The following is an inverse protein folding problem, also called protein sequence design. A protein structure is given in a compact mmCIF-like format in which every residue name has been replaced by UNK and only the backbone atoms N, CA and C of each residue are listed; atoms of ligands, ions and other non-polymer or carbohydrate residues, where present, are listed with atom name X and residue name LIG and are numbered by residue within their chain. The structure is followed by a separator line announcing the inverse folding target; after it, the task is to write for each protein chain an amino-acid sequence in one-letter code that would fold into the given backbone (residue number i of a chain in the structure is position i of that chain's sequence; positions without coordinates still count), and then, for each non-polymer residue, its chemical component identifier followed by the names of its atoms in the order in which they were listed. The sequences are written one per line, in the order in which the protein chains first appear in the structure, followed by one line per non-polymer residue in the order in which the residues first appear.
data_IF_617937129679
#
_entry.id   IF_617937129679
#
_cell.length_a   1.000
_cell.length_b   1.000
_cell.length_c   1.000
_cell.angle_alpha   90.00
_cell.angle_beta   90.00
_cell.angle_gamma   90.00
#
_symmetry.space_group_name_H-M   'P 1'
#
loop_
_entity.id
_entity.type
_entity.pdbx_description
1 polymer ?
#
# COMPACT_ATOMS: atom_id res chain seq x y z
N UNK A 1 -22.06 0.90 38.36
CA UNK A 1 -21.11 0.41 38.69
C UNK A 1 -20.15 0.30 37.61
N UNK A 2 -19.24 1.49 36.67
CA UNK A 2 -18.30 1.12 35.69
C UNK A 2 -17.56 0.40 35.88
N UNK A 3 -17.40 -0.54 35.35
CA UNK A 3 -16.15 -1.53 35.25
C UNK A 3 -15.17 -0.91 34.42
N UNK A 4 -14.25 0.00 35.03
CA UNK A 4 -13.02 0.22 33.81
C UNK A 4 -12.28 -1.18 33.76
N UNK A 5 -12.52 -1.93 33.23
CA UNK A 5 -11.49 -2.46 32.88
C UNK A 5 -10.02 -2.06 32.23
N UNK A 6 -8.90 -2.06 33.08
CA UNK A 6 -7.75 -1.74 32.35
C UNK A 6 -7.86 -1.68 31.07
N UNK A 7 -6.87 -1.25 29.89
CA UNK A 7 -6.61 -1.66 28.95
C UNK A 7 -5.15 -2.60 28.43
N UNK A 8 -4.86 -3.08 29.54
CA UNK A 8 -3.70 -3.72 29.50
C UNK A 8 -4.23 -5.72 29.93
N UNK A 9 -3.39 -6.44 29.44
CA UNK A 9 -2.79 -7.67 29.42
C UNK A 9 -2.05 -8.16 29.47
N UNK A 10 -1.76 -9.90 30.11
CA UNK A 10 -0.53 -10.24 29.92
C UNK A 10 -0.80 -11.35 28.91
N UNK A 11 0.57 -11.55 27.82
CA UNK A 11 0.84 -12.14 27.04
C UNK A 11 0.52 -13.75 27.53
N UNK A 12 -0.53 -13.94 27.04
CA UNK A 12 -1.05 -15.55 27.32
C UNK A 12 -1.48 -16.94 26.33
N UNK A 13 -1.56 -16.54 25.33
CA UNK A 13 -1.96 -17.49 23.97
C UNK A 13 -0.78 -17.81 23.22
N UNK A 14 -0.05 -19.02 23.88
CA UNK A 14 0.68 -19.52 23.12
C UNK A 14 -0.51 -19.73 21.58
N UNK A 15 -0.14 -19.75 20.09
CA UNK A 15 -1.00 -20.06 18.98
C UNK A 15 -1.56 -21.29 19.19
N UNK A 16 -2.79 -21.64 18.49
CA UNK A 16 -3.33 -22.91 18.79
C UNK A 16 -2.62 -24.16 17.81
N UNK A 17 -1.83 -23.24 16.91
CA UNK A 17 -1.01 -23.93 15.79
C UNK A 17 0.46 -23.53 15.43
N UNK A 18 1.45 -23.59 16.14
CA UNK A 18 2.46 -22.74 15.84
C UNK A 18 3.54 -23.25 14.61
N UNK A 19 3.31 -24.53 14.59
CA UNK A 19 4.17 -25.33 13.30
C UNK A 19 3.29 -24.62 11.83
N UNK A 20 2.06 -24.31 12.11
CA UNK A 20 1.51 -23.97 10.84
C UNK A 20 1.82 -22.16 10.16
N UNK A 21 2.29 -22.01 11.16
CA UNK A 21 2.73 -20.23 11.30
C UNK A 21 4.04 -19.89 10.58
N UNK A 22 4.14 -19.51 9.39
CA UNK A 22 5.39 -18.88 8.85
C UNK A 22 5.95 -17.53 9.40
N UNK A 23 7.19 -17.54 10.16
CA UNK A 23 7.63 -16.55 10.52
C UNK A 23 7.84 -15.65 9.41
N UNK A 24 7.54 -14.16 9.72
CA UNK A 24 7.46 -13.28 8.56
C UNK A 24 8.98 -12.41 8.65
N UNK A 25 9.76 -12.81 7.25
CA UNK A 25 11.21 -12.83 7.27
C UNK A 25 11.28 -11.78 5.97
N UNK A 26 12.86 -10.70 6.59
CA UNK A 26 12.96 -9.56 5.52
C UNK A 26 13.63 -10.45 4.40
N UNK A 27 12.92 -10.31 3.26
CA UNK A 27 14.06 -11.28 1.85
C UNK A 27 14.28 -9.95 0.86
N UNK A 28 15.55 -9.82 0.33
CA UNK A 28 16.16 -8.97 -0.65
C UNK A 28 14.74 -8.98 -1.59
N UNK A 29 14.02 -8.25 -2.15
CA UNK A 29 13.35 -8.60 -3.46
C UNK A 29 13.97 -8.61 -4.95
N UNK A 30 13.52 -9.78 -5.37
CA UNK A 30 13.56 -10.29 -6.94
C UNK A 30 13.10 -10.22 -8.00
N UNK A 31 11.92 -9.16 -7.83
CA UNK A 31 11.19 -7.98 -8.60
C UNK A 31 10.09 -9.23 -9.02
N UNK A 32 9.77 -10.43 -8.52
CA UNK A 32 8.73 -11.52 -9.13
C UNK A 32 9.48 -12.48 -10.11
N UNK A 33 10.97 -12.46 -10.37
CA UNK A 33 11.69 -13.57 -11.15
C UNK A 33 11.57 -14.64 -10.75
N UNK A 34 11.43 -14.91 -9.69
CA UNK A 34 11.08 -16.20 -9.24
C UNK A 34 9.48 -16.78 -9.31
N UNK A 35 8.70 -16.25 -9.14
CA UNK A 35 7.02 -16.23 -9.47
C UNK A 35 7.16 -16.47 -10.58
N UNK A 36 7.92 -15.86 -11.99
CA UNK A 36 7.67 -15.98 -13.06
C UNK A 36 8.23 -17.37 -13.87
N UNK A 37 9.17 -17.65 -13.06
CA UNK A 37 10.43 -19.39 -13.45
C UNK A 37 9.09 -20.67 -12.80
N UNK A 38 8.17 -20.05 -12.12
CA UNK A 38 6.93 -21.42 -11.68
C UNK A 38 6.43 -22.11 -13.00
N UNK A 39 6.38 -23.54 -13.17
CA UNK A 39 5.36 -24.05 -14.41
C UNK A 39 4.53 -23.18 -15.15
N UNK A 40 3.90 -22.29 -14.59
CA UNK A 40 2.84 -21.76 -15.36
C UNK A 40 3.53 -20.82 -16.27
N UNK A 41 2.52 -21.19 -17.74
CA UNK A 41 2.96 -20.19 -18.70
C UNK A 41 2.95 -19.06 -18.97
N UNK A 42 3.24 -18.15 -18.22
CA UNK A 42 2.83 -16.69 -18.30
C UNK A 42 3.97 -15.77 -18.26
N UNK A 43 4.03 -14.97 -19.23
CA UNK A 43 5.23 -14.43 -19.55
C UNK A 43 5.15 -12.69 -18.13
N UNK A 44 6.42 -12.02 -18.26
CA UNK A 44 6.39 -10.84 -17.31
C UNK A 44 4.90 -9.67 -18.07
N UNK A 45 5.40 -9.62 -19.42
CA UNK A 45 4.17 -9.16 -20.14
C UNK A 45 2.63 -8.93 -19.75
N UNK A 46 2.52 -10.59 -19.82
CA UNK A 46 0.82 -11.10 -18.77
C UNK A 46 0.74 -10.72 -17.47
N UNK A 47 1.99 -10.23 -16.46
CA UNK A 47 1.19 -10.21 -15.13
C UNK A 47 1.45 -9.03 -14.45
N UNK A 48 0.99 -8.77 -13.37
CA UNK A 48 1.14 -7.46 -12.78
C UNK A 48 1.62 -8.26 -11.97
N UNK A 49 3.05 -7.49 -11.19
CA UNK A 49 3.82 -7.93 -10.27
C UNK A 49 3.62 -6.92 -8.98
N UNK A 50 3.30 -7.56 -7.81
CA UNK A 50 3.03 -6.90 -6.31
C UNK A 50 4.35 -7.36 -5.77
N UNK A 51 5.27 -6.08 -5.18
CA UNK A 51 5.98 -6.92 -3.94
C UNK A 51 5.77 -5.93 -2.97
N UNK A 52 5.70 -6.56 -1.68
CA UNK A 52 5.75 -5.75 -0.70
C UNK A 52 6.87 -5.60 -0.02
N UNK A 53 7.02 -4.18 0.05
CA UNK A 53 7.99 -3.63 0.70
C UNK A 53 8.09 -3.68 2.45
N UNK A 54 7.38 -4.11 3.02
CA UNK A 54 7.22 -4.31 4.86
C UNK A 54 5.90 -3.09 5.30
N UNK A 55 5.44 -3.20 6.32
CA UNK A 55 3.92 -2.12 6.99
C UNK A 55 3.56 -2.09 5.52
N UNK A 56 2.83 -0.84 5.44
CA UNK A 56 1.94 -0.26 4.64
C UNK A 56 2.27 -0.33 2.99
N UNK A 57 4.01 -0.44 2.98
CA UNK A 57 4.95 0.07 1.64
C UNK A 57 4.58 -1.19 0.45
N UNK A 58 4.21 -1.01 -0.53
CA UNK A 58 3.89 -1.59 -1.53
C UNK A 58 4.72 -1.16 -3.04
N UNK A 59 5.34 -2.05 -4.12
CA UNK A 59 5.17 -1.34 -5.58
C UNK A 59 4.78 -2.66 -6.45
N UNK A 60 4.11 -2.13 -6.99
CA UNK A 60 2.79 -2.78 -7.88
C UNK A 60 3.90 -2.20 -9.50
N UNK A 61 4.22 -3.52 -10.60
CA UNK A 61 4.39 -3.34 -11.75
C UNK A 61 3.74 -3.82 -12.79
N UNK A 62 2.97 -2.42 -13.99
CA UNK A 62 1.98 -2.74 -14.47
C UNK A 62 3.09 -2.92 -15.76
N UNK A 63 2.99 -4.28 -16.59
CA UNK A 63 3.91 -4.66 -17.84
C UNK A 63 3.75 -3.60 -18.99
N UNK A 64 4.51 -3.58 -19.63
CA UNK A 64 5.08 -2.92 -20.77
C UNK A 64 3.73 -3.30 -22.18
N UNK A 65 3.18 -3.28 -22.74
CA UNK A 65 1.93 -3.23 -24.22
C UNK A 65 2.91 -3.54 -25.14
N UNK A 66 4.41 -3.45 -25.14
CA UNK A 66 5.42 -4.18 -26.40
C UNK A 66 6.05 -5.32 -25.83
N UNK A 67 5.53 -6.15 -26.53
CA UNK A 67 5.76 -7.24 -27.16
C UNK A 67 6.49 -7.45 -27.90
N UNK A 68 8.05 -6.89 -27.48
CA UNK A 68 9.01 -7.08 -28.48
C UNK A 68 9.55 -8.49 -27.84
N UNK A 69 9.22 -9.45 -28.84
CA UNK A 69 10.05 -10.75 -29.01
C UNK A 69 11.69 -10.97 -28.89
N UNK A 70 11.89 -9.79 -29.46
CA UNK A 70 13.63 -9.74 -29.55
C UNK A 70 14.60 -9.32 -28.61
N UNK A 71 14.18 -8.37 -27.13
CA UNK A 71 14.72 -8.23 -25.84
C UNK A 71 15.49 -8.79 -25.33
N UNK A 72 16.32 -9.23 -25.48
CA UNK A 72 17.20 -10.22 -24.23
C UNK A 72 16.37 -9.64 -22.99
N UNK A 73 16.46 -10.88 -21.78
CA UNK A 73 15.63 -10.80 -20.87
C UNK A 73 16.40 -9.96 -19.39
N UNK A 74 17.55 -9.41 -19.76
CA UNK A 74 18.73 -8.17 -19.38
C UNK A 74 18.76 -7.47 -19.96
N UNK A 75 18.08 -6.46 -20.96
CA UNK A 75 18.11 -5.43 -21.35
C UNK A 75 17.40 -4.52 -19.79
N UNK A 76 18.08 -3.23 -19.72
CA UNK A 76 17.53 -2.05 -18.68
C UNK A 76 15.91 -1.33 -19.21
N UNK A 77 15.52 -2.24 -20.25
CA UNK A 77 14.60 -1.36 -21.26
C UNK A 77 13.11 -1.93 -20.77
N UNK A 78 12.69 -2.29 -19.68
CA UNK A 78 12.08 -2.77 -19.01
C UNK A 78 10.61 -1.31 -18.87
N UNK A 79 9.82 -1.23 -20.34
CA UNK A 79 9.08 -0.24 -20.43
C UNK A 79 7.68 0.09 -19.30
N UNK A 80 7.96 -1.04 -18.28
CA UNK A 80 6.79 -1.24 -17.53
C UNK A 80 6.30 -0.17 -16.64
N UNK A 81 5.60 0.03 -15.91
CA UNK A 81 4.98 1.26 -15.11
C UNK A 81 5.12 0.45 -13.73
N UNK A 82 5.98 1.23 -12.90
CA UNK A 82 5.97 1.09 -11.40
C UNK A 82 5.13 2.24 -10.44
N UNK A 83 3.97 1.44 -9.57
CA UNK A 83 2.99 2.72 -8.65
C UNK A 83 3.86 2.11 -7.39
N UNK A 84 4.40 2.91 -6.57
CA UNK A 84 4.84 2.82 -5.35
C UNK A 84 3.63 3.53 -4.47
N UNK A 85 3.26 2.42 -3.17
CA UNK A 85 2.37 2.77 -2.44
C UNK A 85 2.73 3.13 -0.89
N UNK A 86 2.75 4.12 0.01
CA UNK A 86 2.51 4.57 1.39
C UNK A 86 3.84 3.89 1.64
N UNK A 87 5.00 4.44 0.62
CA UNK A 87 6.69 3.89 1.01
C UNK A 87 6.92 4.40 2.85
N UNK A 88 7.62 3.55 3.18
CA UNK A 88 8.48 4.10 4.32
C UNK A 88 9.96 2.80 4.33
N UNK A 89 11.09 3.55 4.14
CA UNK A 89 12.38 2.59 3.89
C UNK A 89 12.99 2.90 5.32
N UNK A 90 12.80 4.30 5.99
CA UNK A 90 13.36 4.68 7.49
C UNK A 90 12.93 3.76 8.54
N UNK A 91 14.26 3.59 9.36
CA UNK A 91 14.71 2.19 10.64
C UNK A 91 13.14 3.08 11.73
N UNK A 92 12.66 4.65 11.68
CA UNK A 92 11.58 4.91 12.30
C UNK A 92 10.76 5.37 11.99
N UNK A 93 9.04 5.51 12.28
CA UNK A 93 8.38 6.03 11.52
C UNK A 93 8.37 7.32 12.51
N UNK A 94 8.63 8.02 12.33
CA UNK A 94 8.38 9.62 13.19
C UNK A 94 8.76 10.92 13.00
N UNK A 95 8.67 12.12 13.37
CA UNK A 95 9.37 13.34 12.60
C UNK A 95 11.12 13.33 12.70
N UNK A 96 11.40 12.35 13.26
CA UNK A 96 13.03 12.75 13.09
C UNK A 96 13.55 11.02 13.07
N UNK A 97 14.57 10.86 12.80
CA UNK A 97 15.00 9.43 12.69
C UNK A 97 15.47 8.78 14.15
N UNK A 98 15.57 9.63 15.02
CA UNK A 98 15.84 9.49 16.70
C UNK A 98 14.45 9.04 16.93
N UNK A 99 13.27 9.49 16.72
CA UNK A 99 12.04 9.33 17.00
C UNK A 99 10.72 8.91 16.45
N UNK A 100 9.98 7.96 17.68
CA UNK A 100 8.57 7.11 17.13
C UNK A 100 9.67 5.75 17.15
N UNK A 101 8.55 5.02 16.52
CA UNK A 101 8.50 3.72 16.74
C UNK A 101 9.84 2.72 15.76
N UNK A 102 10.64 2.44 16.08
CA UNK A 102 11.96 1.59 15.09
C UNK A 102 10.84 -0.14 14.57
N UNK A 103 11.30 0.00 13.19
CA UNK A 103 10.53 -1.41 12.50
C UNK A 103 11.49 -2.36 13.24
N UNK A 104 10.51 -3.39 13.57
CA UNK A 104 11.46 -4.99 14.26
C UNK A 104 11.94 -5.70 12.74
N UNK A 105 11.41 -5.33 11.72
CA UNK A 105 11.80 -6.30 10.66
C UNK A 105 12.88 -5.10 9.56
N UNK A 106 13.87 -5.27 9.25
CA UNK A 106 14.24 -4.47 8.17
C UNK A 106 13.89 -4.20 6.77
N UNK A 107 13.92 -3.25 6.23
CA UNK A 107 13.61 -2.78 4.90
C UNK A 107 14.20 -3.93 4.12
N UNK A 108 13.40 -4.57 3.19
CA UNK A 108 13.95 -5.13 2.13
C UNK A 108 14.79 -4.82 1.36
N UNK A 109 14.76 -3.28 0.58
CA UNK A 109 15.85 -2.48 -0.42
C UNK A 109 15.94 -1.10 0.38
N UNK A 110 16.73 -1.04 -0.09
CA UNK A 110 16.25 1.20 -0.30
C UNK A 110 15.67 1.55 -1.51
N UNK A 111 15.32 3.05 -1.39
CA UNK A 111 14.95 4.00 -2.36
C UNK A 111 15.66 3.60 -3.59
N UNK A 112 17.49 3.52 -4.13
CA UNK A 112 18.36 3.25 -5.00
C UNK A 112 17.87 1.78 -6.03
N UNK A 113 17.83 0.76 -4.62
CA UNK A 113 17.39 -0.22 -4.91
C UNK A 113 16.18 -0.72 -6.46
N UNK A 114 15.05 0.34 -6.19
CA UNK A 114 13.86 0.28 -6.97
C UNK A 114 13.94 0.18 -8.45
N UNK A 115 13.60 -0.91 -9.41
CA UNK A 115 13.33 -1.11 -10.81
C UNK A 115 13.12 0.48 -11.06
N UNK A 116 12.45 0.63 -10.43
CA UNK A 116 11.43 2.11 -11.34
C UNK A 116 10.51 2.70 -10.30
N UNK A 117 10.19 3.84 -10.33
CA UNK A 117 8.88 4.57 -9.89
C UNK A 117 8.36 5.62 -10.25
N UNK A 118 7.34 5.63 -11.07
CA UNK A 118 6.31 6.80 -12.29
C UNK A 118 5.28 7.21 -11.13
N UNK A 119 4.66 6.37 -10.43
CA UNK A 119 3.60 7.05 -9.77
C UNK A 119 3.92 6.47 -7.98
N UNK A 120 3.97 7.57 -7.32
CA UNK A 120 3.27 7.73 -5.63
C UNK A 120 2.27 7.59 -4.89
N UNK A 121 1.93 6.65 -4.03
CA UNK A 121 0.27 6.66 -3.85
C UNK A 121 0.61 7.11 -2.32
N UNK A 122 0.00 8.44 -1.42
CA UNK A 122 0.00 8.38 -0.60
C UNK A 122 -1.67 7.91 0.38
N UNK A 123 -1.20 7.37 1.30
CA UNK A 123 -3.28 7.05 1.98
C UNK A 123 -3.34 8.30 3.00
N UNK A 124 -2.52 8.48 3.64
CA UNK A 124 -2.65 9.67 4.83
C UNK A 124 -1.67 9.80 5.27
N UNK A 125 -1.81 10.87 6.47
CA UNK A 125 -0.47 11.76 6.21
C UNK A 125 0.22 11.02 8.00
N UNK A 126 -0.25 9.89 8.53
CA UNK A 126 0.83 9.42 9.63
C UNK A 126 2.22 9.16 9.25
N UNK A 127 3.16 8.99 10.65
CA UNK A 127 4.30 8.98 9.59
C UNK A 127 5.07 7.89 8.97
N UNK A 128 3.94 6.65 9.62
CA UNK A 128 4.27 5.03 9.02
C UNK A 128 3.76 5.16 7.68
N UNK A 129 3.44 6.67 6.78
CA UNK A 129 2.78 6.10 5.38
C UNK A 129 3.14 7.06 4.81
N UNK A 130 3.62 8.16 5.58
CA UNK A 130 4.42 9.47 4.93
C UNK A 130 5.68 9.62 5.62
N UNK A 131 7.04 8.92 5.11
CA UNK A 131 8.17 9.19 5.43
C UNK A 131 8.66 10.16 4.70
N UNK A 132 9.31 11.31 5.70
CA UNK A 132 9.66 12.48 5.24
C UNK A 132 11.45 12.30 3.94
N UNK A 133 12.18 11.06 4.51
CA UNK A 133 13.42 10.34 4.36
C UNK A 133 13.39 9.77 3.24
N UNK A 134 12.62 9.05 2.73
CA UNK A 134 11.67 8.41 1.89
C UNK A 134 11.32 8.95 0.57
N UNK A 135 10.44 10.25 0.99
CA UNK A 135 10.03 11.46 0.31
C UNK A 135 10.97 12.51 -0.46
N UNK A 136 12.08 12.63 0.19
CA UNK A 136 13.42 13.16 -0.44
C UNK A 136 14.23 12.00 -1.43
N UNK A 137 14.35 10.81 -0.75
CA UNK A 137 15.23 9.84 -0.98
C UNK A 137 14.44 9.33 -3.01
N UNK A 138 12.70 9.40 -2.91
CA UNK A 138 11.76 8.75 -4.18
C UNK A 138 12.48 9.77 -5.22
N UNK A 139 12.30 11.53 -4.54
CA UNK A 139 12.32 12.99 -5.14
C UNK A 139 13.90 12.83 -5.90
N UNK A 140 14.68 12.29 -5.26
CA UNK A 140 16.15 12.59 -5.80
C UNK A 140 16.39 11.40 -6.74
N UNK A 141 15.68 10.36 -6.61
CA UNK A 141 16.45 9.26 -7.49
C UNK A 141 15.24 8.92 -8.91
N UNK A 142 14.37 9.74 -8.82
CA UNK A 142 12.72 9.58 -9.69
C UNK A 142 12.35 11.32 -9.70
N UNK A 143 13.01 12.38 -10.14
CA UNK A 143 12.35 13.56 -10.03
C UNK A 143 11.09 13.66 -10.94
N UNK A 144 10.67 12.56 -11.98
CA UNK A 144 9.56 13.00 -12.51
C UNK A 144 8.68 12.09 -12.34
N UNK A 145 8.49 11.27 -11.17
CA UNK A 145 7.33 10.77 -10.32
C UNK A 145 6.28 11.36 -10.17
N UNK A 146 4.74 10.90 -10.32
CA UNK A 146 3.39 11.73 -10.02
C UNK A 146 3.55 11.37 -8.58
N UNK A 147 2.85 12.03 -7.86
CA UNK A 147 2.44 11.87 -6.48
C UNK A 147 0.73 12.10 -6.82
N UNK A 148 0.11 11.00 -5.50
CA UNK A 148 -1.27 11.01 -6.05
C UNK A 148 -1.07 11.30 -4.09
N UNK A 149 -1.97 12.39 -3.38
CA UNK A 149 -2.36 12.56 -2.09
C UNK A 149 -3.35 12.85 -1.98
N UNK A 150 -4.11 12.27 -0.31
CA UNK A 150 -5.73 13.10 -0.35
C UNK A 150 -5.38 14.74 -0.10
N UNK A 151 -6.18 15.52 -0.19
CA UNK A 151 -7.06 16.73 0.29
C UNK A 151 -6.07 16.90 1.56
N UNK A 152 -5.72 18.41 1.14
CA UNK A 152 -4.81 18.84 2.21
C UNK A 152 -3.65 18.55 2.53
N UNK A 153 -2.54 17.18 1.72
CA UNK A 153 -1.79 17.08 2.13
C UNK A 153 -0.66 17.23 1.06
N UNK A 154 -0.78 18.24 -0.04
CA UNK A 154 -0.06 18.61 -0.87
C UNK A 154 0.95 19.83 -0.18
N UNK A 155 0.11 20.42 0.35
CA UNK A 155 1.10 21.46 0.65
C UNK A 155 2.08 21.09 1.96
N UNK A 156 2.42 20.09 2.06
CA UNK A 156 3.57 19.17 3.01
C UNK A 156 4.55 18.54 2.01
N UNK A 157 4.09 18.08 0.98
CA UNK A 157 4.32 17.40 -0.08
C UNK A 157 5.53 18.81 -0.92
N UNK A 158 4.50 19.80 -1.06
CA UNK A 158 5.49 21.29 -1.76
C UNK A 158 6.68 21.86 -1.29
N UNK A 159 6.42 21.70 0.53
CA UNK A 159 7.42 21.86 1.30
C UNK A 159 8.48 20.62 1.60
N UNK A 160 8.60 19.54 0.62
CA UNK A 160 9.72 19.36 0.57
C UNK A 160 10.69 19.34 -0.52
N UNK A 161 10.42 19.97 -1.70
CA UNK A 161 10.70 20.44 -3.06
C UNK A 161 9.84 19.55 -4.05
N UNK A 162 9.11 18.64 -3.83
CA UNK A 162 8.36 18.01 -5.29
C UNK A 162 7.47 19.26 -6.08
N UNK A 163 7.81 19.21 -7.30
CA UNK A 163 7.23 20.47 -7.96
C UNK A 163 5.48 20.18 -8.32
N UNK A 164 5.13 21.10 -8.08
CA UNK A 164 3.34 21.83 -7.94
C UNK A 164 2.72 20.57 -9.18
N UNK A 165 3.68 20.33 -10.09
CA UNK A 165 2.89 19.65 -11.57
C UNK A 165 2.79 18.29 -11.52
N UNK A 166 3.62 17.76 -10.22
CA UNK A 166 3.55 16.60 -10.15
C UNK A 166 2.97 15.86 -8.88
N UNK A 167 2.19 16.75 -8.26
CA UNK A 167 1.45 16.49 -6.86
C UNK A 167 -0.18 16.64 -7.50
N UNK A 168 -0.90 16.02 -7.71
CA UNK A 168 -2.48 15.43 -7.94
C UNK A 168 -3.27 15.20 -6.38
N UNK A 169 -3.60 16.27 -5.85
CA UNK A 169 -4.43 16.57 -4.53
C UNK A 169 -5.90 15.81 -5.08
N UNK A 170 -6.12 15.70 -4.37
CA UNK A 170 -7.57 14.61 -4.70
C UNK A 170 -8.28 14.39 -3.66
N UNK A 171 -9.79 14.79 -3.55
CA UNK A 171 -10.92 14.46 -2.32
C UNK A 171 -11.59 12.91 -3.07
N UNK A 172 -12.28 12.21 -1.87
CA UNK A 172 -12.75 11.27 -2.32
C UNK A 172 -13.58 11.08 -3.60
N UNK A 173 -13.64 9.85 -4.51
CA UNK A 173 -14.46 9.99 -5.24
C UNK A 173 -13.91 10.93 -6.14
N UNK A 174 -13.08 11.53 -6.62
CA UNK A 174 -12.44 11.94 -7.43
C UNK A 174 -11.02 11.38 -8.70
N UNK A 175 -11.19 11.57 -9.47
CA UNK A 175 -10.29 10.37 -10.30
C UNK A 175 -9.45 11.37 -10.83
N UNK A 176 -8.15 10.71 -11.51
CA UNK A 176 -7.26 11.49 -12.54
C UNK A 176 -7.24 10.20 -13.80
N UNK A 177 -7.30 10.64 -15.03
CA UNK A 177 -7.27 9.94 -15.62
C UNK A 177 -5.94 10.32 -16.96
N UNK A 178 -4.65 9.83 -17.07
CA UNK A 178 -3.37 9.99 -18.15
C UNK A 178 -2.54 8.87 -17.89
N UNK A 179 -1.70 9.19 -18.79
CA UNK A 179 -0.39 8.59 -19.05
C UNK A 179 0.58 9.24 -17.92
N UNK A 180 1.51 7.89 -17.48
CA UNK A 180 2.88 8.08 -17.13
C UNK A 180 3.57 8.10 -18.17
N UNK A 181 4.95 9.15 -17.81
CA UNK A 181 5.51 9.10 -19.25
C UNK A 181 6.98 7.81 -19.04
N UNK A 182 7.04 7.47 -19.71
CA UNK A 182 8.30 6.43 -20.27
C UNK A 182 9.27 7.16 -20.92
N UNK A 183 10.82 7.04 -20.43
CA UNK A 183 11.75 7.96 -20.70
C UNK A 183 11.80 7.39 -21.93
N UNK A 184 11.73 6.63 -22.76
CA UNK A 184 12.58 5.64 -23.47
C UNK A 184 11.42 5.79 -24.91
N UNK A 185 10.34 5.50 -25.00
CA UNK A 185 9.35 5.85 -25.62
C UNK A 185 9.03 6.90 -26.97
N UNK A 186 9.48 8.47 -25.70
CA UNK A 186 9.58 9.54 -26.63
C UNK A 186 10.51 9.51 -28.28
N UNK A 187 10.95 8.59 -28.54
CA UNK A 187 12.04 8.82 -29.49
C UNK A 187 11.73 8.01 -30.95
N UNK A 188 10.97 7.25 -30.80
CA UNK A 188 10.93 6.32 -32.13
C UNK A 188 9.18 6.23 -31.60
N UNK A 189 8.35 6.98 -32.36
CA UNK A 189 6.93 6.36 -33.12
C UNK A 189 6.99 6.53 -34.36
N UNK A 190 7.33 4.86 -34.50
CA UNK A 190 7.22 4.53 -35.92
C UNK A 190 5.37 4.61 -35.98
N UNK A 191 5.17 4.89 -37.55
CA UNK A 191 3.82 4.61 -37.64
C UNK A 191 3.05 3.50 -37.62
N UNK A 192 2.37 3.13 -36.55
CA UNK A 192 1.54 1.67 -36.14
C UNK A 192 2.06 1.32 -34.86
N UNK A 193 2.71 2.18 -33.96
CA UNK A 193 3.09 1.60 -32.34
C UNK A 193 1.59 2.04 -31.65
N UNK A 194 1.49 0.27 -30.69
CA UNK A 194 0.20 0.52 -29.57
C UNK A 194 0.14 1.90 -29.22
N UNK A 195 -0.96 2.67 -28.97
CA UNK A 195 -1.29 3.64 -28.23
C UNK A 195 -0.80 3.44 -26.58
N UNK A 196 0.07 4.05 -26.01
CA UNK A 196 0.37 4.04 -24.43
C UNK A 196 -0.43 3.54 -23.76
N UNK A 197 -0.65 2.81 -22.34
CA UNK A 197 -1.63 2.60 -21.81
C UNK A 197 -2.16 3.65 -20.96
N UNK A 198 -3.80 3.92 -21.07
CA UNK A 198 -4.13 5.18 -19.87
C UNK A 198 -4.53 4.51 -18.57
N UNK A 199 -4.09 5.27 -17.45
CA UNK A 199 -4.37 5.08 -16.09
C UNK A 199 -5.85 6.23 -15.84
N UNK A 200 -6.32 5.40 -15.01
CA UNK A 200 -7.45 5.67 -14.10
C UNK A 200 -7.29 5.35 -12.43
N UNK A 201 -6.61 6.93 -11.92
CA UNK A 201 -6.05 6.95 -10.81
C UNK A 201 -7.60 7.20 -9.59
N UNK A 202 -8.22 6.55 -8.50
CA UNK A 202 -9.54 7.32 -7.96
C UNK A 202 -8.77 6.76 -6.46
N UNK A 203 -9.42 8.19 -5.74
CA UNK A 203 -8.96 8.74 -4.17
C UNK A 203 -10.45 7.76 -4.02
N UNK A 204 -10.24 7.16 -3.34
CA UNK A 204 -11.74 6.41 -2.86
C UNK A 204 -11.64 6.62 -1.37
N UNK A 205 -12.99 6.47 -0.29
CA UNK A 205 -12.91 6.44 1.19
C UNK A 205 -12.18 5.12 1.70
N UNK A 206 -11.56 5.48 3.03
CA UNK A 206 -11.27 4.58 4.07
C UNK A 206 -11.90 5.02 5.28
N UNK A 207 -12.20 4.20 6.30
CA UNK A 207 -12.54 4.99 7.44
C UNK A 207 -11.40 4.68 8.49
N UNK A 208 -10.92 5.90 8.80
CA UNK A 208 -9.42 6.02 8.67
C UNK A 208 -9.63 7.47 9.53
N UNK A 209 -8.11 8.25 10.03
CA UNK A 209 -8.38 9.71 10.64
C UNK A 209 -6.69 9.81 10.03
N UNK A 210 -6.53 11.08 10.38
CA UNK A 210 -4.96 12.35 9.80
C UNK A 210 -4.48 12.98 11.30
N UNK A 211 -3.33 13.02 10.96
CA UNK A 211 -2.19 13.90 12.07
C UNK A 211 -0.75 13.25 12.00
N UNK A 212 -0.12 14.59 12.28
CA UNK A 212 1.30 14.20 12.41
C UNK A 212 1.65 15.10 13.91
N UNK A 213 1.01 15.31 14.38
CA UNK A 213 0.64 15.89 15.86
C UNK A 213 -0.28 15.98 16.92
N UNK A 214 -0.10 16.58 18.04
CA UNK A 214 -1.70 16.86 18.63
C UNK A 214 -2.43 17.80 18.44
N UNK A 215 -2.04 18.56 17.64
CA UNK A 215 -3.05 19.94 16.97
C UNK A 215 -2.98 19.73 15.43
N UNK A 216 -2.99 19.00 14.58
CA UNK A 216 -3.25 18.59 12.96
C UNK A 216 -3.99 17.50 13.13
N UNK A 217 -4.30 16.60 14.16
CA UNK A 217 -5.59 15.51 14.26
C UNK A 217 -6.96 15.86 13.22
N UNK A 218 -6.72 15.41 11.93
CA UNK A 218 -8.23 15.76 11.07
C UNK A 218 -8.31 16.85 10.33
N UNK A 219 -6.97 17.19 10.18
CA UNK A 219 -6.57 18.84 9.05
C UNK A 219 -6.36 18.28 7.58
N UNK A 220 -5.62 16.63 7.54
CA UNK A 220 -5.59 16.23 5.73
C UNK A 220 -6.46 15.18 5.74
N UNK A 221 -6.74 14.73 4.64
CA UNK A 221 -8.11 13.58 4.23
C UNK A 221 -6.99 12.12 4.56
N UNK A 222 -7.67 11.20 4.06
CA UNK A 222 -7.06 9.89 4.41
C UNK A 222 -7.86 9.13 3.18
N UNK A 223 -7.66 8.37 2.45
CA UNK A 223 -8.04 7.39 1.51
C UNK A 223 -6.89 6.12 1.25
N UNK A 224 -8.01 5.74 0.66
CA UNK A 224 -7.52 4.36 -0.34
C UNK A 224 -7.40 4.59 -1.74
N UNK A 225 -6.46 3.68 -2.82
CA UNK A 225 -6.20 4.12 -3.69
C UNK A 225 -6.92 3.41 -4.87
N UNK A 226 -7.69 3.45 -5.73
CA UNK A 226 -7.61 2.71 -7.03
C UNK A 226 -6.74 2.39 -8.46
N UNK A 227 -6.51 2.03 -9.12
CA UNK A 227 -5.85 2.02 -9.60
C UNK A 227 -6.57 1.35 -11.05
N UNK A 228 -6.94 1.54 -11.92
CA UNK A 228 -6.89 0.85 -13.22
C UNK A 228 -5.80 1.40 -14.41
N UNK A 229 -5.61 0.11 -15.06
CA UNK A 229 -5.46 0.66 -16.63
C UNK A 229 -5.92 0.01 -17.82
N UNK A 230 -6.11 0.90 -18.54
CA UNK A 230 -6.72 0.68 -20.00
C UNK A 230 -6.18 0.71 -21.01
N UNK A 231 -6.82 0.00 -21.81
CA UNK A 231 -5.91 -0.43 -23.45
C UNK A 231 -6.69 0.45 -24.15
N UNK A 232 -6.63 0.71 -25.60
CA UNK A 232 -7.60 1.17 -26.75
C UNK A 232 -7.72 -0.27 -27.39
N UNK A 233 -9.25 -0.11 -27.59
CA UNK A 233 -9.45 -1.25 -28.66
C UNK A 233 -9.60 -0.93 -30.09
N UNK A 234 -9.73 -1.83 -31.07
CA UNK A 234 -9.83 -1.87 -32.16
C UNK A 234 -11.81 -0.38 -32.91
N UNK A 235 -12.38 0.01 -32.11
CA UNK A 235 -13.61 0.79 -32.10
C UNK A 235 -13.74 2.04 -30.97
N UNK A 236 -12.44 2.48 -31.06
CA UNK A 236 -12.16 3.28 -29.79
C UNK A 236 -12.61 3.54 -28.44
N UNK A 237 -13.07 1.93 -28.51
CA UNK A 237 -13.24 1.23 -26.80
C UNK A 237 -12.20 1.17 -25.57
N UNK A 238 -12.03 1.36 -24.64
CA UNK A 238 -11.03 1.50 -23.39
C UNK A 238 -11.32 0.14 -22.90
N UNK A 239 -10.61 -0.95 -22.97
CA UNK A 239 -10.38 -2.11 -21.70
C UNK A 239 -9.83 -2.46 -20.88
N UNK A 240 -10.85 -2.57 -19.74
CA UNK A 240 -9.79 -2.71 -18.77
C UNK A 240 -8.43 -4.03 -18.86
N UNK A 241 -7.21 -3.79 -18.23
CA UNK A 241 -6.39 -4.43 -18.58
C UNK A 241 -6.16 -4.60 -16.62
N UNK A 242 -6.30 -4.20 -16.10
CA UNK A 242 -5.66 -4.08 -14.79
C UNK A 242 -6.24 -3.45 -13.97
N UNK A 243 -6.68 -3.94 -12.44
CA UNK A 243 -7.26 -2.92 -11.34
C UNK A 243 -6.45 -3.40 -10.17
N UNK A 244 -6.02 -2.32 -9.26
CA UNK A 244 -5.50 -2.24 -7.78
C UNK A 244 -5.64 -1.91 -6.92
N UNK A 245 -6.04 -2.24 -5.99
CA UNK A 245 -6.81 -1.06 -4.52
C UNK A 245 -5.93 -1.71 -3.41
N UNK A 246 -5.70 -0.57 -3.50
CA UNK A 246 -4.57 -0.36 -1.88
C UNK A 246 -5.68 0.33 -0.89
N UNK A 247 -6.12 0.00 0.39
CA UNK A 247 -6.79 0.39 1.00
C UNK A 247 -6.34 1.54 2.30
N UNK A 248 -5.07 1.36 1.97
CA UNK A 248 -4.51 2.32 3.29
C UNK A 248 -4.75 2.00 4.46
N UNK A 249 -4.36 2.28 5.76
CA UNK A 249 -4.85 1.91 6.91
C UNK A 249 -6.56 2.53 6.83
N UNK A 250 -6.85 1.47 7.46
CA UNK A 250 -8.63 1.28 7.55
C UNK A 250 -8.90 0.22 8.87
N UNK A 251 -10.29 0.92 9.47
CA UNK A 251 -11.24 0.44 10.09
C UNK A 251 -12.15 -0.54 9.00
N UNK A 252 -13.30 -1.25 9.30
CA UNK A 252 -14.23 -1.85 9.12
C UNK A 252 -15.62 -1.78 9.59
N UNK A 253 -15.26 -1.67 11.41
CA UNK A 253 -16.61 -1.63 12.17
C UNK A 253 -15.95 -0.27 12.84
N UNK A 254 -17.08 0.19 13.96
CA UNK A 254 -17.05 0.92 14.97
C UNK A 254 -16.21 0.61 16.09
N UNK A 255 -16.61 -0.84 16.61
CA UNK A 255 -15.62 -1.79 17.66
C UNK A 255 -15.61 -3.14 17.00
N UNK A 256 -14.98 -4.10 17.71
CA UNK A 256 -14.14 -5.67 17.11
C UNK A 256 -15.86 -6.04 17.37
N UNK A 257 -16.93 -5.75 18.25
CA UNK A 257 -18.14 -6.54 18.83
C UNK A 257 -19.55 -5.39 17.87
N UNK A 258 -19.07 -4.89 17.05
CA UNK A 258 -20.35 -4.20 16.02
C UNK A 258 -20.53 -4.97 14.70
N UNK A 259 -21.71 -4.93 14.70
CA UNK A 259 -22.59 -5.83 13.68
C UNK A 259 -22.34 -4.92 12.51
N UNK A 260 -22.60 -3.62 12.51
CA UNK A 260 -22.70 -2.53 11.77
C UNK A 260 -21.29 -2.47 11.11
N UNK A 261 -21.10 -2.22 9.95
CA UNK A 261 -19.80 -2.53 9.23
C UNK A 261 -19.85 -1.15 8.14
N UNK A 262 -18.87 -0.85 8.00
CA UNK A 262 -18.25 1.02 6.55
C UNK A 262 -19.10 -0.06 5.76
N UNK A 263 -20.12 0.97 4.85
CA UNK A 263 -20.38 0.32 3.48
C UNK A 263 -19.62 0.81 2.40
N UNK A 264 -18.62 1.73 2.73
CA UNK A 264 -18.08 2.21 1.32
C UNK A 264 -17.18 0.96 0.98
N UNK A 265 -16.74 -0.11 1.68
CA UNK A 265 -16.03 -1.12 0.47
C UNK A 265 -16.58 -1.73 -0.40
N UNK A 266 -17.98 -1.90 -0.06
CA UNK A 266 -19.29 -2.34 -0.84
C UNK A 266 -19.46 -1.66 -1.81
N UNK A 267 -19.46 -0.24 -1.74
CA UNK A 267 -19.48 0.83 -3.04
C UNK A 267 -18.66 0.66 -3.54
N UNK A 268 -16.88 0.78 -3.56
CA UNK A 268 -16.10 0.75 -4.23
C UNK A 268 -16.03 -0.38 -4.73
N UNK A 269 -16.14 -1.83 -4.30
CA UNK A 269 -16.93 -3.25 -5.23
C UNK A 269 -17.76 -2.97 -6.29
N UNK A 270 -18.24 -1.96 -5.52
CA UNK A 270 -19.37 -1.95 -7.04
C UNK A 270 -19.05 -1.06 -7.99
N UNK A 271 -18.38 -0.15 -7.90
CA UNK A 271 -18.03 1.22 -8.41
C UNK A 271 -16.86 0.17 -9.80
N UNK A 272 -16.09 -0.38 -8.81
CA UNK A 272 -14.62 -0.52 -9.32
C UNK A 272 -14.15 -2.06 -9.41
N UNK A 273 -14.86 -3.05 -8.40
CA UNK A 273 -14.45 -4.07 -8.35
C UNK A 273 -13.99 -5.16 -9.33
N UNK A 274 -13.84 -6.30 -9.41
CA UNK A 274 -12.91 -7.03 -9.92
C UNK A 274 -11.41 -6.85 -9.73
N UNK A 275 -10.68 -6.48 -8.71
CA UNK A 275 -9.22 -6.12 -8.94
C UNK A 275 -8.66 -7.87 -8.98
N UNK A 276 -7.28 -7.35 -9.38
CA UNK A 276 -5.97 -8.51 -9.61
C UNK A 276 -5.34 -8.70 -8.52
N UNK A 277 -5.36 -7.55 -7.94
CA UNK A 277 -4.67 -7.89 -6.54
C UNK A 277 -5.38 -6.33 -5.18
N UNK A 278 -5.34 -6.55 -4.08
CA UNK A 278 -5.70 -5.41 -3.27
C UNK A 278 -4.89 -5.72 -2.21
N UNK A 279 -4.37 -4.71 -1.44
CA UNK A 279 -3.30 -4.49 -0.07
C UNK A 279 -4.58 -4.07 0.66
N UNK A 280 -4.50 -5.00 1.92
CA UNK A 280 -5.84 -3.98 3.46
C UNK A 280 -4.56 -4.94 4.06
N UNK A 281 -4.83 -4.44 5.38
CA UNK A 281 -4.10 -4.37 6.51
C UNK A 281 -4.93 -5.46 7.29
N UNK A 282 -4.05 -6.04 7.99
CA UNK A 282 -4.59 -7.09 8.97
C UNK A 282 -3.86 -6.69 10.60
N UNK A 283 -3.93 -5.63 10.76
CA UNK A 283 -3.12 -5.71 12.24
C UNK A 283 -4.26 -4.43 12.76
N UNK A 284 -4.63 -4.58 13.91
CA UNK A 284 -4.90 -3.35 15.15
C UNK A 284 -4.17 -2.65 15.32
N UNK A 285 -3.17 -2.72 15.71
CA UNK A 285 -2.10 -2.02 16.17
C UNK A 285 -1.41 -2.77 17.23
N UNK A 286 -0.47 -2.36 17.10
CA UNK A 286 1.20 -2.61 18.53
C UNK A 286 0.51 -1.88 19.51
N UNK A 287 1.30 -2.55 21.09
CA UNK A 287 2.16 -2.12 22.38
C UNK A 287 3.11 -1.23 21.41
N UNK A 288 3.02 -0.10 22.42
CA UNK A 288 4.40 1.11 22.14
C UNK A 288 5.59 0.06 22.61
N UNK A 289 7.01 -0.13 22.15
CA UNK A 289 7.55 -0.66 22.43
C UNK A 289 8.22 -0.57 24.18
N UNK A 290 7.97 -0.13 24.56
CA UNK A 290 8.51 -0.41 26.22
C UNK A 290 7.57 -0.61 27.08
N UNK A 291 5.95 -0.48 26.69
CA UNK A 291 4.86 -1.07 27.23
C UNK A 291 5.26 -2.89 26.65
N UNK A 292 5.33 -2.84 25.58
CA UNK A 292 5.05 -4.42 25.45
C UNK A 292 7.16 -5.75 26.23
N UNK A 293 7.97 -4.31 26.28
CA UNK A 293 9.47 -4.96 27.05
C UNK A 293 8.69 -5.44 28.15
N UNK A 294 7.72 -4.42 29.17
CA UNK A 294 7.22 -4.83 30.08
C UNK A 294 6.52 -5.95 30.15
N UNK A 295 6.30 -6.71 29.40
CA UNK A 295 4.88 -7.95 29.39
C UNK A 295 3.74 -7.25 29.00
N UNK A 296 3.51 -6.55 29.09
CA UNK A 296 2.13 -5.93 28.67
C UNK A 296 1.52 -5.33 27.88
N UNK A 297 0.56 -5.73 27.28
CA UNK A 297 -0.62 -5.50 25.55
C UNK A 297 -1.46 -4.35 25.98
N UNK A 298 -1.81 -3.68 24.92
CA UNK A 298 -2.84 -3.22 24.75
C UNK A 298 -3.98 -4.34 24.67
N UNK A 299 -5.09 -4.30 25.14
CA UNK A 299 -6.04 -5.19 24.80
C UNK A 299 -6.67 -4.96 23.47
N UNK A 300 -7.01 -5.48 22.25
CA UNK A 300 -7.55 -5.17 21.48
C UNK A 300 -9.07 -5.38 20.90
N UNK A 301 -9.59 -5.64 22.34
CA UNK A 301 -10.77 -5.15 22.44
C UNK A 301 -11.18 -3.76 22.90
N UNK A 302 -10.23 -3.12 23.20
CA UNK A 302 -10.26 -1.55 23.35
C UNK A 302 -9.58 -0.67 22.59
N UNK A 303 -8.87 -1.21 21.98
CA UNK A 303 -8.09 -0.20 20.78
C UNK A 303 -9.65 -0.01 20.01
N UNK A 304 -10.07 1.54 19.21
CA UNK A 304 -10.47 1.31 18.50
C UNK A 304 -10.64 0.54 17.01
N UNK A 305 -11.36 -0.20 16.40
CA UNK A 305 -11.40 -1.09 15.26
C UNK A 305 -11.92 0.20 14.42
N UNK A 306 -12.43 0.97 15.04
CA UNK A 306 -12.89 2.20 13.95
C UNK A 306 -11.65 2.93 12.69
N UNK A 307 -10.44 2.84 13.70
CA UNK A 307 -9.42 3.00 12.18
C UNK A 307 -8.38 2.23 12.33
N UNK A 308 -8.48 0.80 12.54
CA UNK A 308 -7.87 -0.46 11.91
C UNK A 308 -8.48 -1.63 12.26
N UNK A 309 -8.25 -2.30 11.06
CA UNK A 309 -8.86 -4.27 10.94
C UNK A 309 -8.48 -5.21 11.30
N UNK A 310 -9.06 -5.89 11.28
CA UNK A 310 -8.60 -7.64 12.35
C UNK A 310 -8.37 -8.33 11.15
N UNK A 311 -7.61 -9.63 10.51
CA UNK A 311 -7.79 -10.19 9.47
C UNK A 311 -8.80 -10.52 9.46
N UNK A 312 -9.71 -11.17 10.19
CA UNK A 312 -11.30 -11.25 9.79
C UNK A 312 -11.93 -10.17 9.22
N UNK A 313 -12.08 -9.07 9.57
CA UNK A 313 -12.00 -8.36 8.75
C UNK A 313 -11.53 -7.57 7.53
N UNK A 314 -10.54 -8.38 7.54
CA UNK A 314 -9.92 -8.06 6.02
C UNK A 314 -10.08 -8.69 5.09
N UNK A 315 -10.70 -9.92 5.70
CA UNK A 315 -11.52 -11.16 4.07
C UNK A 315 -12.77 -10.68 3.92
N UNK A 316 -13.47 -9.80 4.73
CA UNK A 316 -14.81 -9.30 4.39
C UNK A 316 -14.53 -7.74 3.53
N UNK A 317 -13.42 -7.33 4.01
CA UNK A 317 -13.30 -6.07 2.81
C UNK A 317 -12.81 -6.59 1.59
N UNK A 318 -12.22 -7.68 1.67
CA UNK A 318 -11.76 -8.34 0.30
C UNK A 318 -12.62 -8.82 -0.49
N UNK A 319 -14.08 -9.48 0.09
CA UNK A 319 -14.98 -9.83 -0.16
C UNK A 319 -16.12 -9.02 -0.82
N UNK A 320 -15.90 -7.42 -0.26
CA UNK A 320 -16.69 -6.47 -0.26
C UNK A 320 -16.38 -5.77 -1.62
N UNK A 321 -14.55 -5.65 -1.77
CA UNK A 321 -14.29 -4.84 -2.56
C UNK A 321 -13.97 -5.46 -4.02
N UNK A 322 -14.45 -7.32 -4.54
CA UNK A 322 -14.22 -7.98 -5.23
C UNK A 322 -13.15 -8.18 -5.46
N UNK A 323 -12.13 -8.57 -4.85
CA UNK A 323 -10.57 -8.73 -5.14
C UNK A 323 -10.50 -10.35 -5.68
N UNK A 324 -9.53 -10.51 -6.69
CA UNK A 324 -9.31 -11.60 -6.77
C UNK A 324 -8.12 -12.10 -5.93
N UNK A 325 -6.92 -11.67 -5.86
CA UNK A 325 -6.14 -11.78 -4.52
C UNK A 325 -5.82 -10.75 -3.68
N UNK A 326 -5.41 -10.34 -2.67
CA UNK A 326 -4.49 -9.74 -1.28
C UNK A 326 -3.87 -10.00 -0.79
N UNK A 327 -2.67 -8.91 -0.71
CA UNK A 327 -1.47 -9.11 -0.16
C UNK A 327 -2.10 -8.77 1.02
N UNK A 328 -1.59 -9.22 2.49
CA UNK A 328 -1.77 -8.34 3.54
C UNK A 328 -0.60 -7.73 3.69
N UNK A 329 -0.96 -6.72 4.58
CA UNK A 329 -0.17 -4.83 4.71
C UNK A 329 -0.42 -4.63 6.32
N UNK A 330 0.63 -3.83 6.73
CA UNK A 330 0.55 -2.92 7.93
C UNK A 330 0.77 -3.99 9.40
N UNK A 331 1.49 -4.91 9.23
CA UNK A 331 1.77 -6.27 10.09
C UNK A 331 2.85 -6.59 9.95
N UNK A 332 3.38 -6.55 11.03
CA UNK A 332 5.15 -7.33 11.49
C UNK A 332 6.05 -6.54 10.82
N UNK A 333 6.06 -5.09 10.95
CA UNK A 333 6.98 -3.97 10.65
C UNK A 333 7.14 -3.26 11.89
N UNK A 334 6.16 -2.19 12.21
CA UNK A 334 6.78 -1.71 13.47
C UNK A 334 5.55 -2.01 14.72
N UNK A 335 6.15 -3.09 14.98
CA UNK A 335 5.70 -3.28 16.50
C UNK A 335 6.42 -4.04 17.93
N UNK A 336 5.75 -4.10 18.65
CA UNK A 336 6.34 -3.82 20.00
C UNK A 336 7.10 -5.51 20.39
N UNK A 337 7.02 -6.55 19.29
CA UNK A 337 7.32 -7.77 19.86
C UNK A 337 7.50 -8.99 18.76
N UNK A 338 8.23 -9.58 18.54
CA UNK A 338 8.04 -10.65 17.22
C UNK A 338 6.68 -11.72 17.32
N UNK A 339 6.16 -11.57 18.64
CA UNK A 339 4.78 -12.20 18.87
C UNK A 339 4.08 -11.60 18.88
N UNK A 340 3.92 -10.34 18.80
CA UNK A 340 2.75 -9.13 18.09
C UNK A 340 3.13 -9.25 16.92
N UNK A 341 4.10 -9.63 16.28
CA UNK A 341 4.48 -9.49 14.46
C UNK A 341 3.97 -11.15 14.16
N UNK A 342 3.27 -12.13 14.68
CA UNK A 342 3.16 -13.16 14.60
C UNK A 342 1.35 -13.34 14.39
N UNK A 343 0.91 -12.54 15.47
CA UNK A 343 -0.55 -12.46 15.57
C UNK A 343 -1.42 -12.77 14.75
N UNK A 344 -1.07 -11.17 13.86
CA UNK A 344 -2.15 -11.11 12.61
C UNK A 344 -2.34 -12.06 11.95
N UNK A 345 -1.38 -13.41 11.63
CA UNK A 345 -0.61 -13.96 10.71
C UNK A 345 -1.42 -15.38 11.43
N UNK A 346 -1.55 -15.27 12.42
CA UNK A 346 -2.09 -16.65 13.35
C UNK A 346 -3.96 -16.18 13.78
N UNK A 347 -4.60 -15.32 12.96
CA UNK A 347 -5.54 -14.77 13.39
C UNK A 347 -6.40 -15.04 11.83
N UNK A 348 -5.23 -14.61 10.93
CA UNK A 348 -5.81 -14.85 9.92
C UNK A 348 -6.09 -16.35 8.82
#
# INVERSE_FOLDING_TARGET
LAQLSFPLGWYSSKPKHPEKIRQVKTIKPDWGTASLNSPISKTRADCIIATWLGHAGALVEFPSLSPSESSPETSKDNESIYCLFDPIFSERAGPTQYTGPSRLKKSPCEVPDLPGCHAVYISHNHYDHLDLATVKGVLRQFPGAKWFVPLGNKSWLLSTGIEAGNIMEMDWWESWEGQFAIPYSASKKEEGESELPTFTVSCVPAQHNSGRSVMDSGNTLWSGWVIERFVKEEQDTKKRRGAIYHSGDTGYRRTARSKEICPVFKEIGERFGGFDVSFIPIWRGGSLGFISAAGVRLLHHHVPSTFHVSPKDAIEIHKDVKSHSTIAVHFGTFVGSEDEALEAVTEL
#
